data_IF_391113840161
#
_entry.id   IF_391113840161
#
_cell.length_a   1.000
_cell.length_b   1.000
_cell.length_c   1.000
_cell.angle_alpha   90.00
_cell.angle_beta   90.00
_cell.angle_gamma   90.00
#
_symmetry.space_group_name_H-M   'P 1'
#
loop_
_entity.id
_entity.type
_entity.pdbx_description
1 polymer ?
#
# COMPACT_ATOMS: atom_id res chain seq x y z
N UNK A 1 14.68 2.06 12.95
CA UNK A 1 13.03 3.11 12.74
C UNK A 1 12.85 2.61 11.10
N UNK A 2 11.58 3.48 10.28
CA UNK A 2 11.48 3.58 9.21
C UNK A 2 12.58 4.08 8.08
N UNK A 3 12.61 5.51 8.77
CA UNK A 3 14.02 6.09 7.88
C UNK A 3 15.26 4.90 7.48
N UNK A 4 15.63 4.49 8.73
CA UNK A 4 16.59 3.84 8.24
C UNK A 4 16.74 2.49 7.56
N UNK A 5 15.61 1.65 7.60
CA UNK A 5 15.35 1.34 6.56
C UNK A 5 15.28 1.50 5.09
N UNK A 6 14.88 2.65 4.98
CA UNK A 6 14.28 3.04 3.72
C UNK A 6 15.90 3.60 2.99
N UNK A 7 16.74 4.23 4.18
CA UNK A 7 18.33 4.28 3.32
C UNK A 7 18.61 3.06 3.12
N UNK A 8 18.69 2.03 3.55
CA UNK A 8 19.47 0.48 3.87
C UNK A 8 19.10 -0.26 2.63
N UNK A 9 17.89 -0.11 1.95
CA UNK A 9 17.39 -0.71 1.40
C UNK A 9 17.75 0.09 -0.31
N UNK A 10 18.03 1.37 -0.45
CA UNK A 10 18.76 1.45 -1.44
C UNK A 10 18.54 3.33 -1.66
N UNK A 11 18.56 3.53 -2.93
CA UNK A 11 18.56 5.03 -2.92
C UNK A 11 17.58 5.94 -2.51
N UNK A 12 17.70 7.06 -2.30
CA UNK A 12 16.55 7.86 -1.99
C UNK A 12 16.34 9.47 -2.75
N UNK A 13 15.16 8.63 -3.68
CA UNK A 13 15.20 10.17 -4.57
C UNK A 13 13.86 10.70 -3.90
N UNK A 14 13.73 12.11 -4.07
CA UNK A 14 12.57 13.01 -3.80
C UNK A 14 11.98 13.04 -4.70
N UNK A 15 10.77 13.57 -4.80
CA UNK A 15 9.51 13.32 -5.13
C UNK A 15 8.28 13.79 -4.52
N UNK A 16 7.62 14.46 -5.47
CA UNK A 16 6.32 15.13 -5.19
C UNK A 16 5.01 14.16 -5.70
N UNK A 17 3.87 13.98 -4.39
CA UNK A 17 2.65 13.46 -5.04
C UNK A 17 2.24 13.81 -6.10
N UNK A 18 2.47 15.08 -6.83
CA UNK A 18 2.22 16.00 -8.05
C UNK A 18 3.10 14.69 -9.43
N UNK A 19 3.97 14.78 -9.28
CA UNK A 19 5.29 14.34 -10.56
C UNK A 19 4.56 12.95 -10.11
N UNK A 20 4.58 11.95 -9.33
CA UNK A 20 4.19 11.02 -9.38
C UNK A 20 2.61 10.24 -10.08
N UNK A 21 1.47 11.28 -9.81
CA UNK A 21 0.44 10.98 -10.22
C UNK A 21 0.39 11.58 -11.75
N UNK A 22 1.25 12.45 -12.20
CA UNK A 22 1.40 13.00 -13.26
C UNK A 22 2.04 12.00 -14.35
N UNK A 23 3.01 10.97 -14.06
CA UNK A 23 3.89 10.18 -14.60
C UNK A 23 2.55 8.93 -14.69
N UNK A 24 2.02 8.74 -13.59
CA UNK A 24 1.10 7.39 -13.40
C UNK A 24 0.08 7.47 -14.32
N UNK A 25 -0.45 8.60 -14.99
CA UNK A 25 -1.48 9.12 -15.43
C UNK A 25 -3.23 9.50 -14.64
N UNK A 26 -2.28 9.73 -13.34
CA UNK A 26 -3.76 9.64 -12.17
C UNK A 26 -4.36 8.24 -12.17
N UNK A 27 -4.00 7.48 -12.50
CA UNK A 27 -4.67 5.98 -12.04
C UNK A 27 -4.22 5.37 -10.98
N UNK A 28 -4.86 4.66 -10.03
CA UNK A 28 -4.61 4.45 -9.14
C UNK A 28 -3.88 2.75 -9.15
N UNK A 29 -2.66 2.48 -8.59
CA UNK A 29 -1.95 1.29 -8.96
C UNK A 29 -2.66 0.56 -8.27
N UNK A 30 -3.50 0.82 -6.95
CA UNK A 30 -3.97 -0.34 -6.54
C UNK A 30 -5.44 -0.76 -7.23
N UNK A 31 -6.90 -0.34 -7.27
CA UNK A 31 -7.74 -0.30 -7.37
C UNK A 31 -8.37 0.07 -8.60
N UNK A 32 -7.01 0.84 -9.92
CA UNK A 32 -7.37 0.87 -11.15
C UNK A 32 -8.36 1.76 -11.84
N UNK A 33 -8.92 2.54 -10.31
CA UNK A 33 -9.43 3.62 -11.07
C UNK A 33 -9.17 5.10 -10.58
N UNK A 34 -9.51 6.26 -11.84
CA UNK A 34 -8.79 7.47 -11.57
C UNK A 34 -8.82 7.87 -9.68
N UNK A 35 -7.88 8.81 -10.10
CA UNK A 35 -7.51 9.50 -8.88
C UNK A 35 -7.23 10.86 -8.95
N UNK A 36 -8.71 11.24 -8.36
CA UNK A 36 -8.79 13.12 -8.80
C UNK A 36 -7.70 13.76 -7.65
N UNK A 37 -6.95 14.92 -7.67
CA UNK A 37 -5.81 15.29 -6.93
C UNK A 37 -6.73 16.54 -6.76
N UNK A 38 -7.44 16.80 -6.87
CA UNK A 38 -8.13 17.87 -6.55
C UNK A 38 -8.85 17.79 -4.97
N UNK A 39 -9.28 16.14 -4.27
CA UNK A 39 -10.10 15.88 -3.21
C UNK A 39 -9.27 16.40 -2.44
N UNK A 40 -9.66 16.83 -1.30
CA UNK A 40 -9.37 17.38 0.01
C UNK A 40 -8.03 16.38 0.91
N UNK A 41 -7.28 16.90 1.36
CA UNK A 41 -6.83 16.03 2.46
C UNK A 41 -7.72 15.24 3.48
N UNK A 42 -7.17 13.87 3.10
CA UNK A 42 -7.65 12.80 4.61
C UNK A 42 -9.00 12.47 3.89
N UNK A 43 -10.02 12.97 2.48
CA UNK A 43 -10.95 12.77 1.77
C UNK A 43 -9.89 10.97 1.77
N UNK A 44 -10.60 9.78 1.41
CA UNK A 44 -9.95 8.68 1.04
C UNK A 44 -10.14 8.54 -0.20
N UNK A 45 -10.76 9.59 -1.23
CA UNK A 45 -10.04 9.86 -2.51
C UNK A 45 -8.96 10.43 -3.21
N UNK A 46 -8.58 11.40 -2.29
CA UNK A 46 -7.40 12.35 -2.54
C UNK A 46 -5.94 11.62 -2.70
N UNK A 47 -5.37 11.55 -3.19
CA UNK A 47 -4.59 11.19 -4.06
C UNK A 47 -3.20 10.52 -3.12
N UNK A 48 -2.39 9.53 -3.10
CA UNK A 48 -1.48 9.34 -1.69
C UNK A 48 -0.22 8.57 -2.58
N UNK A 49 1.03 8.40 -2.20
CA UNK A 49 2.09 7.75 -2.92
C UNK A 49 2.01 6.52 -2.30
N UNK A 50 2.25 5.36 -2.52
CA UNK A 50 2.59 3.90 -2.28
C UNK A 50 3.84 3.42 -2.67
N UNK A 51 4.13 2.42 -1.88
CA UNK A 51 5.41 1.73 -2.16
C UNK A 51 5.19 0.49 -2.33
N UNK A 52 5.25 -0.07 -4.52
CA UNK A 52 4.89 -1.29 -4.32
C UNK A 52 5.39 -2.19 -4.11
N UNK A 53 6.72 -2.59 -3.67
CA UNK A 53 7.01 -3.31 -3.11
C UNK A 53 7.61 -2.24 -1.13
N UNK A 54 7.14 -3.33 -0.32
CA UNK A 54 7.11 -2.10 0.68
C UNK A 54 8.38 -2.24 1.58
N UNK A 55 8.70 -1.02 2.31
CA UNK A 55 10.11 -0.81 2.34
C UNK A 55 10.62 -1.76 4.20
N UNK A 56 9.37 -2.56 4.74
CA UNK A 56 9.50 -3.57 5.32
C UNK A 56 9.76 -5.10 4.53
N UNK A 57 9.73 -4.92 3.61
CA UNK A 57 10.20 -5.97 2.47
C UNK A 57 11.66 -5.92 1.67
N UNK A 58 12.37 -4.94 1.55
CA UNK A 58 13.31 -4.14 1.04
C UNK A 58 12.80 -3.27 0.22
N UNK A 59 11.78 -2.76 -0.11
CA UNK A 59 11.11 -1.95 -0.99
C UNK A 59 12.19 -0.57 -1.02
N UNK A 60 12.46 0.29 -2.59
CA UNK A 60 13.28 1.80 -2.33
C UNK A 60 12.46 2.22 -2.14
N UNK A 61 13.06 3.59 -2.14
CA UNK A 61 12.00 5.45 -2.05
C UNK A 61 12.88 5.59 -3.42
N UNK A 62 12.49 4.77 -4.24
CA UNK A 62 12.65 5.83 -5.72
C UNK A 62 11.54 5.62 -6.87
N UNK A 63 11.57 6.47 -7.87
CA UNK A 63 10.40 6.00 -8.53
C UNK A 63 10.05 5.35 -8.85
N UNK A 64 10.69 4.41 -9.31
CA UNK A 64 10.16 2.86 -10.03
C UNK A 64 9.42 2.16 -9.13
N UNK A 65 9.57 1.86 -7.10
CA UNK A 65 8.97 1.51 -6.40
C UNK A 65 8.20 1.98 -5.83
N UNK A 66 7.60 3.12 -6.45
CA UNK A 66 6.79 3.96 -5.63
C UNK A 66 4.98 3.93 -6.90
N UNK A 67 4.22 4.66 -6.52
CA UNK A 67 3.44 4.16 -7.52
C UNK A 67 1.64 5.64 -7.08
N UNK A 68 1.23 6.14 -7.55
CA UNK A 68 -0.25 6.86 -7.24
C UNK A 68 -1.18 5.74 -7.07
N UNK A 69 -1.81 5.89 -5.69
CA UNK A 69 -2.88 5.13 -5.30
C UNK A 69 -4.15 6.62 -4.71
N UNK A 70 -5.30 6.34 -4.15
CA UNK A 70 -5.99 7.03 -3.15
C UNK A 70 -5.46 6.90 -1.90
N UNK A 71 -5.78 7.54 -1.22
CA UNK A 71 -5.49 7.37 -0.05
C UNK A 71 -6.06 6.33 0.96
N UNK A 72 -7.57 5.71 0.72
CA UNK A 72 -8.21 4.99 1.16
C UNK A 72 -7.81 3.74 0.70
N UNK A 73 -7.17 3.33 -0.34
CA UNK A 73 -6.69 1.92 -1.06
C UNK A 73 -5.48 1.76 -0.41
N UNK A 74 -4.39 2.86 -0.09
CA UNK A 74 -3.22 2.58 0.37
C UNK A 74 -2.80 2.37 2.00
N UNK A 75 -3.65 3.45 2.74
CA UNK A 75 -4.98 2.72 4.23
C UNK A 75 -5.25 1.16 4.14
N UNK A 76 -5.87 1.10 2.92
CA UNK A 76 -6.18 -0.34 3.02
C UNK A 76 -5.07 -1.64 3.28
N UNK A 77 -4.94 -1.01 2.34
CA UNK A 77 -3.41 -2.12 1.97
C UNK A 77 -1.90 -1.93 3.39
N UNK A 78 -2.05 -0.82 3.89
CA UNK A 78 -1.14 -0.80 5.13
C UNK A 78 -1.83 -1.40 6.43
N UNK A 79 -2.99 -2.25 6.54
CA UNK A 79 -3.69 -3.09 6.84
C UNK A 79 -2.57 -4.49 6.83
N UNK A 80 -2.54 -4.83 5.33
CA UNK A 80 -1.85 -5.98 5.21
C UNK A 80 -0.91 -6.08 3.94
N UNK A 81 0.32 -6.32 4.34
CA UNK A 81 1.80 -5.90 3.29
C UNK A 81 1.50 -7.20 2.22
N UNK A 82 1.02 -6.56 0.90
CA UNK A 82 0.90 -7.47 -0.40
C UNK A 82 2.38 -8.25 -0.86
N UNK A 83 2.72 -9.28 -0.80
CA UNK A 83 3.50 -10.32 -1.18
C UNK A 83 3.84 -9.59 -2.77
N UNK A 84 4.91 -9.65 -3.57
CA UNK A 84 5.31 -9.59 -4.79
C UNK A 84 5.75 -10.65 -5.56
N UNK A 85 6.32 -11.52 -4.69
CA UNK A 85 7.40 -12.89 -5.11
C UNK A 85 7.54 -13.76 -3.99
N UNK A 86 8.31 -14.83 -3.91
CA UNK A 86 8.06 -15.75 -3.17
C UNK A 86 9.41 -15.32 -2.29
N UNK A 87 10.74 -14.12 -2.70
CA UNK A 87 10.95 -13.46 -1.46
C UNK A 87 10.63 -12.94 -0.44
N UNK A 88 9.45 -12.44 -0.51
CA UNK A 88 8.42 -11.34 -0.03
C UNK A 88 8.07 -12.82 0.91
N UNK A 89 7.34 -13.68 0.54
CA UNK A 89 6.69 -14.63 0.94
C UNK A 89 7.47 -14.99 1.96
N UNK A 90 8.87 -15.83 2.05
CA UNK A 90 9.45 -16.12 2.83
C UNK A 90 10.41 -15.14 3.50
N UNK A 91 10.25 -13.94 3.52
CA UNK A 91 10.80 -12.84 4.63
C UNK A 91 9.09 -12.82 5.76
N UNK A 92 8.10 -12.59 4.93
CA UNK A 92 7.51 -12.79 5.87
C UNK A 92 7.14 -13.89 7.03
N UNK A 93 7.06 -15.04 5.97
CA UNK A 93 7.40 -16.24 6.93
C UNK A 93 8.62 -16.06 8.03
N UNK A 94 9.56 -15.51 7.69
CA UNK A 94 10.94 -15.56 8.90
C UNK A 94 10.56 -14.45 9.90
N UNK A 95 9.36 -13.35 9.94
CA UNK A 95 9.54 -12.75 10.43
C UNK A 95 8.17 -13.20 11.31
N UNK A 96 7.45 -13.98 10.93
CA UNK A 96 6.34 -14.58 11.63
C UNK A 96 6.50 -15.45 12.68
N UNK A 97 7.53 -16.57 12.29
CA UNK A 97 8.60 -17.46 12.99
C UNK A 97 9.29 -16.97 14.18
N UNK A 98 10.23 -15.50 13.83
CA UNK A 98 10.87 -15.25 14.97
C UNK A 98 10.00 -14.76 15.75
N UNK A 99 9.13 -14.19 15.90
CA UNK A 99 7.55 -13.53 16.72
C UNK A 99 6.77 -14.72 17.65
N UNK A 100 6.97 -16.03 16.74
CA UNK A 100 6.49 -17.01 17.30
C UNK A 100 7.67 -18.13 18.14
N UNK A 101 8.97 -17.59 17.96
CA UNK A 101 9.99 -18.48 18.74
C UNK A 101 10.22 -19.69 18.11
N UNK A 102 9.88 -20.21 16.80
CA UNK A 102 9.59 -21.28 16.33
C UNK A 102 10.75 -21.12 15.03
N UNK A 103 11.55 -22.46 14.61
CA UNK A 103 12.42 -22.24 13.63
C UNK A 103 11.99 -23.57 12.78
N UNK A 104 11.03 -22.87 11.85
CA UNK A 104 10.52 -23.87 11.01
C UNK A 104 11.03 -23.40 9.11
N UNK A 105 11.38 -24.33 8.38
CA UNK A 105 11.91 -23.76 7.09
C UNK A 105 10.14 -23.93 6.04
N UNK A 106 9.77 -22.66 5.39
CA UNK A 106 8.59 -22.85 5.05
C UNK A 106 9.18 -23.87 3.55
N UNK A 107 8.54 -24.55 2.94
CA UNK A 107 8.59 -25.28 1.88
C UNK A 107 8.41 -24.08 0.64
N UNK A 108 8.66 -24.39 -0.73
CA UNK A 108 8.57 -23.84 -1.51
C UNK A 108 6.77 -23.62 -1.70
N UNK A 109 5.88 -24.89 -2.23
CA UNK A 109 4.48 -24.66 -2.03
C UNK A 109 3.46 -23.84 -0.68
N UNK A 110 5.04 -24.23 0.72
CA UNK A 110 3.74 -22.52 1.31
C UNK A 110 4.13 -21.66 0.78
N UNK A 111 4.81 -20.78 0.11
CA UNK A 111 5.52 -20.00 0.00
C UNK A 111 4.38 -19.67 -0.86
N UNK A 112 4.41 -20.20 -2.01
CA UNK A 112 3.37 -20.40 -3.31
C UNK A 112 1.82 -19.95 -3.16
N UNK A 113 1.67 -20.63 -2.23
CA UNK A 113 0.01 -20.54 -1.25
C UNK A 113 0.06 -19.30 -0.54
N UNK A 114 0.99 -18.90 0.02
CA UNK A 114 0.78 -17.48 0.84
C UNK A 114 1.00 -16.47 -0.51
N UNK A 115 1.59 -16.44 -1.66
CA UNK A 115 1.55 -15.49 -2.33
C UNK A 115 -0.03 -15.62 -3.24
N UNK A 116 -0.49 -16.16 -3.65
CA UNK A 116 -1.47 -16.64 -3.77
C UNK A 116 -2.61 -16.05 -3.32
N UNK A 117 -2.46 -16.45 -2.01
CA UNK A 117 -3.64 -15.74 -1.30
C UNK A 117 -3.51 -14.44 -1.21
N UNK A 118 -1.79 -13.81 -1.00
CA UNK A 118 -1.99 -12.38 -1.14
C UNK A 118 -2.28 -11.59 -2.41
N UNK A 119 -2.45 -12.40 -3.27
CA UNK A 119 -2.64 -11.84 -4.61
C UNK A 119 -4.31 -11.79 -4.64
N UNK A 120 -5.28 -12.36 -4.10
CA UNK A 120 -6.77 -13.23 -4.17
C UNK A 120 -7.24 -11.58 -2.91
N UNK A 121 -6.22 -11.40 -1.89
CA UNK A 121 -6.85 -10.06 -0.95
C UNK A 121 -6.49 -8.92 -1.68
N UNK A 122 -5.69 -8.79 -2.15
CA UNK A 122 -4.90 -7.62 -2.93
C UNK A 122 -5.42 -7.54 -4.45
N UNK A 123 -6.87 -8.01 -4.82
CA UNK A 123 -7.33 -8.17 -6.23
C UNK A 123 -7.87 -6.56 -6.26
N UNK A 124 -7.80 -5.61 -7.11
CA UNK A 124 -8.62 -4.55 -7.46
C UNK A 124 -9.79 -3.99 -6.88
N UNK A 125 -10.79 -4.97 -7.49
CA UNK A 125 -12.29 -5.36 -6.91
C UNK A 125 -12.27 -5.00 -5.17
N UNK A 126 -11.23 -5.50 -4.21
CA UNK A 126 -11.02 -5.85 -2.93
C UNK A 126 -11.03 -3.64 -2.41
N UNK A 127 -9.78 -3.33 -2.91
CA UNK A 127 -9.78 -1.89 -2.85
C UNK A 127 -10.78 -1.23 -3.41
N UNK A 128 -11.56 -1.37 -4.29
CA UNK A 128 -12.88 -0.59 -5.02
C UNK A 128 -14.07 -0.86 -3.69
N UNK A 129 -14.08 -1.82 -3.50
CA UNK A 129 -15.01 -2.10 -2.28
C UNK A 129 -14.89 -1.64 -0.84
N UNK A 130 -13.46 -1.60 -0.94
CA UNK A 130 -13.03 -0.79 0.45
C UNK A 130 -12.91 0.39 0.65
N UNK A 131 -12.57 1.28 -0.69
CA UNK A 131 -12.73 2.77 -1.48
C UNK A 131 -14.19 3.05 -0.55
N UNK A 132 -14.75 2.35 -1.88
CA UNK A 132 -16.83 2.86 -1.38
C UNK A 132 -16.88 3.25 0.18
N UNK A 133 -16.79 2.02 0.29
CA UNK A 133 -16.84 1.83 2.09
C UNK A 133 -16.43 3.07 3.25
N UNK A 134 -15.14 3.13 2.64
CA UNK A 134 -14.51 4.71 3.37
C UNK A 134 -14.95 5.64 3.12
N UNK A 135 -14.96 6.34 1.80
CA UNK A 135 -15.71 7.29 1.16
C UNK A 135 -17.64 7.79 1.69
N UNK A 136 -17.97 6.63 1.96
CA UNK A 136 -19.58 6.75 2.57
C UNK A 136 -19.31 6.91 4.23
N UNK A 137 -18.09 6.65 4.81
CA UNK A 137 -18.09 6.80 6.06
C UNK A 137 -17.44 8.01 6.19
N UNK A 138 -16.40 9.02 5.48
CA UNK A 138 -16.16 10.32 5.44
C UNK A 138 -17.26 11.02 4.85
N UNK A 139 -17.86 10.52 3.95
CA UNK A 139 -19.10 11.40 3.54
C UNK A 139 -20.02 11.95 4.54
N UNK A 140 -20.59 10.60 5.56
CA UNK A 140 -21.27 10.51 6.59
C UNK A 140 -20.85 11.28 7.98
N UNK A 141 -19.83 11.02 8.63
CA UNK A 141 -19.02 12.05 9.16
C UNK A 141 -18.54 13.26 8.93
N UNK A 142 -18.30 13.83 7.50
CA UNK A 142 -18.12 15.27 6.79
C UNK A 142 -19.42 16.04 7.26
N UNK A 143 -20.38 15.80 7.39
CA UNK A 143 -21.70 16.43 7.61
C UNK A 143 -22.04 17.24 9.53
N UNK A 144 -20.82 16.83 9.56
CA UNK A 144 -20.80 17.55 11.51
C UNK A 144 -19.50 18.50 11.03
N UNK A 145 -19.31 18.77 10.59
CA UNK A 145 -17.65 19.67 10.12
C UNK A 145 -17.75 21.16 9.83
N UNK A 146 -19.33 21.35 9.90
CA UNK A 146 -19.28 22.75 9.27
C UNK A 146 -19.14 23.76 10.66
N UNK A 147 -18.35 23.55 11.63
CA UNK A 147 -17.54 24.87 12.53
C UNK A 147 -16.46 24.99 11.65
N UNK A 148 -16.08 26.58 11.63
CA UNK A 148 -14.41 26.73 11.89
C UNK A 148 -13.67 26.96 12.86
N UNK A 149 -12.35 26.71 12.38
CA UNK A 149 -11.70 26.77 13.28
C UNK A 149 -10.18 27.51 12.89
#
# INVERSE_FOLDING_TARGET
MRRERTRANGPVERFTTREIGDRDGWVCGLCHDPVDPSYKVRDPRSPSVDHIRAVSLGGTQTRDNVRITHLGCNHERNNSTELLNLEDARRVQEIIDQVLGVKRQATTAELEAALEHSREQHHPDQYRQSLRRAVQKYERGGRDSSQPT
#
